data_IF_285783429004
#
_entry.id   IF_285783429004
#
_cell.length_a   1.000
_cell.length_b   1.000
_cell.length_c   1.000
_cell.angle_alpha   90.00
_cell.angle_beta   90.00
_cell.angle_gamma   90.00
#
_symmetry.space_group_name_H-M   'P 1'
#
loop_
_entity.id
_entity.type
_entity.pdbx_description
1 polymer ?
#
# COMPACT_ATOMS: atom_id res chain seq x y z
N UNK A 1 -32.70 0.26 -0.42
CA UNK A 1 -31.52 0.03 -1.21
C UNK A 1 -30.31 0.77 -1.37
N UNK A 2 -29.45 0.44 -1.70
CA UNK A 2 -28.14 0.98 -1.25
C UNK A 2 -28.02 2.21 -2.73
N UNK A 3 -28.19 3.62 -2.03
CA UNK A 3 -28.00 4.36 -2.94
C UNK A 3 -26.80 4.83 -4.12
N UNK A 4 -26.78 5.34 -5.09
CA UNK A 4 -26.15 4.62 -6.58
C UNK A 4 -25.09 5.72 -6.71
N UNK A 5 -25.40 6.75 -5.57
CA UNK A 5 -24.51 8.29 -5.75
C UNK A 5 -24.90 8.78 -4.23
N UNK A 6 -24.06 9.55 -3.74
CA UNK A 6 -24.40 10.17 -2.41
C UNK A 6 -23.42 11.20 -2.05
N UNK A 7 -23.70 12.44 -1.70
CA UNK A 7 -23.05 13.65 -1.49
C UNK A 7 -21.88 13.95 -1.04
N UNK A 8 -20.77 14.07 -1.65
CA UNK A 8 -19.57 13.75 -0.81
C UNK A 8 -18.53 12.59 -0.81
N UNK A 9 -18.99 11.48 -2.12
CA UNK A 9 -18.80 10.03 -1.78
C UNK A 9 -17.01 9.60 -2.66
N UNK A 10 -17.15 11.23 -2.85
CA UNK A 10 -15.72 11.06 -3.69
C UNK A 10 -14.66 11.57 -3.38
N UNK A 11 -14.84 12.29 -2.49
CA UNK A 11 -13.59 13.56 -1.53
C UNK A 11 -13.02 13.35 0.00
N UNK A 12 -14.68 12.28 0.75
CA UNK A 12 -14.68 12.61 1.81
C UNK A 12 -13.80 11.14 2.73
N UNK A 13 -13.15 11.28 4.02
CA UNK A 13 -12.67 10.03 4.26
C UNK A 13 -13.68 9.40 4.63
N UNK A 14 -14.79 9.40 5.58
CA UNK A 14 -16.08 9.13 6.33
C UNK A 14 -16.86 8.72 5.65
N UNK A 15 -16.70 9.27 4.20
CA UNK A 15 -17.97 8.16 3.45
C UNK A 15 -18.08 7.49 2.10
N UNK A 16 -17.82 6.08 2.52
CA UNK A 16 -17.38 4.92 1.89
C UNK A 16 -18.62 5.05 0.11
N UNK A 17 -17.72 5.57 -1.04
CA UNK A 17 -19.05 5.41 -2.25
C UNK A 17 -18.73 3.67 -2.76
N UNK A 18 -20.03 3.11 -2.88
CA UNK A 18 -19.94 1.72 -3.62
C UNK A 18 -19.43 1.62 -4.91
N UNK A 19 -19.41 2.87 -5.45
CA UNK A 19 -19.62 2.95 -6.71
C UNK A 19 -17.74 2.89 -7.05
N UNK A 20 -16.85 3.65 -6.19
CA UNK A 20 -15.58 3.30 -6.36
C UNK A 20 -15.47 2.34 -5.77
N UNK A 21 -15.95 1.61 -4.87
CA UNK A 21 -15.51 -0.12 -4.52
C UNK A 21 -15.67 -0.98 -5.53
N UNK A 22 -16.95 -0.74 -6.22
CA UNK A 22 -16.93 -1.86 -7.40
C UNK A 22 -16.51 -2.14 -8.62
N UNK A 23 -15.65 -0.45 -8.61
CA UNK A 23 -15.41 -0.12 -9.90
C UNK A 23 -13.35 -1.07 -9.82
N UNK A 24 -12.88 -0.62 -8.39
CA UNK A 24 -11.59 -1.28 -8.01
C UNK A 24 -11.65 -2.90 -8.42
N UNK A 25 -12.93 -3.47 -8.17
CA UNK A 25 -12.79 -4.53 -7.92
C UNK A 25 -12.61 -5.01 -9.36
N UNK A 26 -13.94 -4.60 -10.11
CA UNK A 26 -13.50 -4.84 -12.17
C UNK A 26 -12.75 -4.79 -12.34
N UNK A 27 -11.93 -3.37 -12.32
CA UNK A 27 -10.61 -3.02 -12.84
C UNK A 27 -9.42 -3.88 -12.18
N UNK A 28 -9.29 -4.42 -11.66
CA UNK A 28 -8.25 -5.95 -10.45
C UNK A 28 -7.24 -4.49 -10.09
N UNK A 29 -7.96 -3.23 -9.62
CA UNK A 29 -6.56 -1.77 -8.78
C UNK A 29 -6.20 -2.95 -7.76
N UNK A 30 -5.52 -3.07 -7.73
CA UNK A 30 -4.26 -3.55 -6.66
C UNK A 30 -4.16 -2.74 -5.49
N UNK A 31 -3.86 -1.51 -6.29
CA UNK A 31 -3.08 -0.09 -5.19
C UNK A 31 -4.60 0.33 -4.83
N UNK A 32 -5.82 0.10 -5.02
CA UNK A 32 -6.90 0.75 -4.78
C UNK A 32 -6.85 2.37 -5.00
N UNK A 33 -6.45 2.76 -6.15
CA UNK A 33 -5.60 4.24 -6.20
C UNK A 33 -7.61 5.09 -6.49
N UNK A 34 -8.05 4.44 -6.91
CA UNK A 34 -9.58 4.84 -7.14
C UNK A 34 -10.28 5.11 -5.57
N UNK A 35 -9.60 4.77 -4.69
CA UNK A 35 -10.01 4.91 -3.07
C UNK A 35 -9.31 5.81 -2.67
N UNK A 36 -8.20 6.58 -3.46
CA UNK A 36 -7.31 7.45 -2.39
C UNK A 36 -5.96 7.16 -2.05
N UNK A 37 -5.80 5.40 -1.92
CA UNK A 37 -4.87 4.62 -1.82
C UNK A 37 -3.79 4.87 -2.62
N UNK A 38 -2.74 4.75 -1.75
CA UNK A 38 -1.38 4.85 -2.80
C UNK A 38 -0.38 3.79 -2.75
N UNK A 39 0.80 3.88 -3.22
CA UNK A 39 1.96 2.85 -3.11
C UNK A 39 2.50 3.32 -2.03
N UNK A 40 2.81 2.47 -0.81
CA UNK A 40 3.51 2.97 0.57
C UNK A 40 5.01 3.16 0.27
N UNK A 41 5.58 4.14 1.08
CA UNK A 41 6.89 5.09 -0.02
C UNK A 41 8.04 4.15 0.75
N UNK A 42 8.28 3.46 -0.37
CA UNK A 42 9.17 2.64 -0.40
C UNK A 42 10.85 2.62 1.04
N UNK A 43 10.76 4.00 1.69
CA UNK A 43 12.03 5.10 2.31
C UNK A 43 11.83 3.88 3.20
N UNK A 44 10.81 3.46 3.82
CA UNK A 44 11.12 2.74 5.24
C UNK A 44 11.75 1.35 5.50
N UNK A 45 11.00 0.79 3.85
CA UNK A 45 11.77 -0.25 3.99
C UNK A 45 13.28 -0.69 3.29
N UNK A 46 13.47 -0.19 2.79
CA UNK A 46 15.35 0.59 2.09
C UNK A 46 15.87 1.15 3.47
N UNK A 47 15.44 1.04 4.33
CA UNK A 47 16.12 1.97 5.60
C UNK A 47 16.45 0.62 6.65
N UNK A 48 15.17 -0.17 6.55
CA UNK A 48 15.14 -1.75 7.45
C UNK A 48 16.52 -2.65 6.81
N UNK A 49 16.26 -2.37 4.97
CA UNK A 49 17.31 -3.35 4.48
C UNK A 49 18.60 -3.00 4.76
N UNK A 50 18.87 -1.40 4.30
CA UNK A 50 20.26 -1.26 5.39
C UNK A 50 21.02 -1.65 6.40
N UNK A 51 19.32 -1.26 7.45
CA UNK A 51 19.90 -1.72 9.46
C UNK A 51 20.24 -3.40 9.19
N UNK A 52 19.53 -4.01 8.39
CA UNK A 52 19.66 -5.31 8.75
C UNK A 52 20.70 -5.94 7.70
N UNK A 53 21.34 -5.06 6.50
CA UNK A 53 22.37 -5.64 5.88
C UNK A 53 24.03 -5.48 6.87
N UNK A 54 24.24 -4.39 7.57
CA UNK A 54 25.35 -3.94 8.90
C UNK A 54 24.93 -5.11 9.82
N UNK A 55 23.48 -5.62 10.42
CA UNK A 55 23.59 -6.61 11.69
C UNK A 55 23.87 -8.07 10.49
N UNK A 56 23.61 -8.15 10.16
CA UNK A 56 24.31 -9.62 8.91
C UNK A 56 25.55 -9.60 8.62
N UNK A 57 26.38 -8.60 8.99
CA UNK A 57 27.88 -8.74 8.64
C UNK A 57 28.41 -8.44 10.56
N UNK A 58 27.53 -8.09 11.30
CA UNK A 58 28.07 -8.46 12.65
C UNK A 58 27.74 -9.89 13.21
N UNK A 59 26.12 -9.96 12.73
CA UNK A 59 26.45 -11.51 12.72
C UNK A 59 27.43 -12.77 12.15
N UNK A 60 28.04 -12.35 11.04
CA UNK A 60 28.76 -13.02 10.42
C UNK A 60 27.88 -14.30 9.42
N UNK A 61 26.67 -14.00 9.68
CA UNK A 61 25.84 -15.03 8.95
C UNK A 61 26.10 -15.50 7.48
N UNK A 62 26.42 -14.13 6.70
CA UNK A 62 27.18 -14.62 5.66
C UNK A 62 28.33 -14.55 5.53
N UNK A 63 28.99 -15.50 5.78
CA UNK A 63 30.76 -16.27 6.22
C UNK A 63 30.78 -16.68 4.66
N UNK A 64 31.88 -15.48 4.36
CA UNK A 64 32.79 -15.42 3.11
C UNK A 64 32.72 -17.10 2.32
N UNK A 65 31.86 -16.48 1.19
CA UNK A 65 32.30 -17.60 0.02
C UNK A 65 33.82 -17.93 0.16
N UNK A 66 34.72 -18.24 0.35
CA UNK A 66 36.33 -18.33 -0.10
C UNK A 66 36.19 -18.58 -1.43
#
# INVERSE_FOLDING_TARGET
>A
EVPQTQQGDIGAKDIPSWRRICKVLLNNDYWCRALSFSPTKAKNYQRYNERIKGKRQEWGILCNND
#
